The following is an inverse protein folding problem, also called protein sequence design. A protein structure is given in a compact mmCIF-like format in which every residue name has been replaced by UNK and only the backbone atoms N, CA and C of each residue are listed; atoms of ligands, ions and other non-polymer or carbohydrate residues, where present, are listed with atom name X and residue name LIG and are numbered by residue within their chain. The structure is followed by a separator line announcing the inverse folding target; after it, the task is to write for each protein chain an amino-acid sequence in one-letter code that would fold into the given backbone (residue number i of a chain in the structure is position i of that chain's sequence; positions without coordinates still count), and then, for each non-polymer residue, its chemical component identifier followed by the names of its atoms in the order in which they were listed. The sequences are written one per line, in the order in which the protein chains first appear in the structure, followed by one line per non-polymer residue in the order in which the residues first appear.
data_IF_051341265705
#
_entry.id   IF_051341265705
#
_cell.length_a   1.000
_cell.length_b   1.000
_cell.length_c   1.000
_cell.angle_alpha   90.00
_cell.angle_beta   90.00
_cell.angle_gamma   90.00
#
_symmetry.space_group_name_H-M   'P 1'
#
loop_
_entity.id
_entity.type
_entity.pdbx_description
1 polymer ?
#
# COMPACT_ATOMS: atom_id res chain seq x y z
N UNK A 1 -7.31 12.82 -1.54
CA UNK A 1 -7.21 11.63 -2.65
C UNK A 1 -7.32 10.06 -2.04
N UNK A 2 -7.97 9.40 -2.89
CA UNK A 2 -8.43 7.85 -3.11
C UNK A 2 -7.67 7.19 -2.98
N UNK A 3 -7.00 6.36 -2.19
CA UNK A 3 -6.11 5.48 -2.71
C UNK A 3 -6.92 3.58 -2.41
N UNK A 4 -6.41 2.99 -3.73
CA UNK A 4 -7.09 1.51 -3.36
C UNK A 4 -5.49 0.64 -3.17
N UNK A 5 -5.89 0.17 -2.22
CA UNK A 5 -4.46 -1.38 -1.93
C UNK A 5 -5.05 -2.40 -2.54
N UNK A 6 -4.24 -3.14 -3.06
CA UNK A 6 -4.08 -4.47 -3.14
C UNK A 6 -3.01 -5.22 -2.91
N UNK A 7 -3.76 -6.53 -1.62
CA UNK A 7 -2.59 -7.26 -1.21
C UNK A 7 -2.54 -8.64 -2.09
N UNK A 8 -1.63 -9.19 -2.80
CA UNK A 8 -1.07 -10.66 -2.90
C UNK A 8 -1.76 -11.38 -2.13
N UNK A 9 -1.27 -11.52 -1.17
CA UNK A 9 -1.62 -12.14 0.01
C UNK A 9 -3.21 -12.43 0.44
N UNK A 10 -4.05 -13.37 0.35
CA UNK A 10 -5.42 -13.44 0.45
C UNK A 10 -6.48 -12.59 -0.45
N UNK A 11 -5.68 -12.16 -1.94
CA UNK A 11 -6.36 -11.18 -2.74
C UNK A 11 -7.29 -9.97 -1.97
N UNK A 12 -6.47 -9.56 -0.84
CA UNK A 12 -7.47 -8.48 -0.11
C UNK A 12 -7.34 -7.38 -0.90
N UNK A 13 -8.69 -6.52 -0.92
CA UNK A 13 -8.18 -5.38 -1.55
C UNK A 13 -9.23 -4.22 -0.74
N UNK A 14 -8.74 -2.92 -0.54
CA UNK A 14 -9.96 -1.70 0.28
C UNK A 14 -9.07 -0.53 -0.55
N UNK A 15 -10.27 0.31 -0.52
CA UNK A 15 -10.10 1.68 -0.47
C UNK A 15 -9.61 2.47 1.00
N UNK A 16 -9.38 3.43 1.00
CA UNK A 16 -8.90 4.54 2.20
C UNK A 16 -9.16 6.38 1.82
N UNK A 17 -9.58 7.17 1.89
CA UNK A 17 -9.52 8.42 1.33
C UNK A 17 -8.16 9.19 2.16
N UNK A 18 -7.28 9.74 2.22
CA UNK A 18 -6.13 9.85 2.65
C UNK A 18 -5.67 11.58 2.28
N UNK A 19 -5.42 12.67 3.29
CA UNK A 19 -5.42 13.82 2.94
C UNK A 19 -3.75 14.31 2.35
N UNK A 20 -2.93 13.10 2.19
CA UNK A 20 -1.42 13.02 1.93
C UNK A 20 -0.94 11.95 1.75
N UNK A 21 -0.23 11.18 0.72
CA UNK A 21 0.48 10.55 0.29
C UNK A 21 2.44 10.42 0.70
N UNK A 22 2.14 10.09 2.20
CA UNK A 22 3.25 9.52 3.03
C UNK A 22 3.24 8.26 2.95
N UNK A 23 4.43 7.22 3.79
CA UNK A 23 5.06 6.59 3.84
C UNK A 23 4.11 5.68 4.98
N UNK A 24 4.01 6.91 6.28
CA UNK A 24 3.74 6.60 7.59
C UNK A 24 1.87 6.10 7.41
N UNK A 25 1.10 6.79 6.90
CA UNK A 25 -0.28 6.92 6.41
C UNK A 25 -0.25 5.42 5.56
N UNK A 26 0.34 5.00 4.81
CA UNK A 26 0.29 3.95 3.86
C UNK A 26 0.50 2.98 4.79
N UNK A 27 1.54 3.13 5.68
CA UNK A 27 1.82 1.79 6.29
C UNK A 27 0.48 1.51 7.32
N UNK A 28 0.35 2.75 7.92
CA UNK A 28 -1.08 2.72 8.86
C UNK A 28 -2.09 1.59 8.47
N UNK A 29 -2.37 2.07 6.94
CA UNK A 29 -3.77 1.43 6.63
C UNK A 29 -2.95 -0.28 6.04
N UNK A 30 -2.08 -0.46 5.63
CA UNK A 30 -1.70 -1.80 5.28
C UNK A 30 -1.50 -2.96 6.49
N UNK A 31 -0.92 -2.09 7.86
CA UNK A 31 -0.78 -2.87 9.20
C UNK A 31 -2.12 -3.03 9.78
N UNK A 32 -3.34 -2.27 9.69
CA UNK A 32 -4.51 -2.05 10.45
C UNK A 32 -5.94 -3.01 9.22
N UNK A 33 -5.68 -3.15 8.26
CA UNK A 33 -6.59 -3.50 7.35
C UNK A 33 -6.01 -4.64 6.35
N UNK A 34 -4.49 -4.73 6.44
CA UNK A 34 -3.97 -5.75 5.21
C UNK A 34 -3.90 -7.21 5.87
N UNK A 35 -3.93 -7.64 6.70
CA UNK A 35 -3.47 -9.05 7.77
C UNK A 35 -2.38 -9.19 7.06
N UNK A 36 -1.25 -8.56 7.50
CA UNK A 36 0.31 -8.64 6.87
C UNK A 36 1.24 -9.10 8.20
N UNK A 37 1.64 -10.20 7.87
CA UNK A 37 2.32 -10.92 9.34
C UNK A 37 3.78 -9.51 9.58
N UNK A 38 4.36 -9.50 9.05
CA UNK A 38 5.17 -8.51 9.07
C UNK A 38 4.89 -6.78 9.31
N UNK A 39 5.71 -6.21 10.18
CA UNK A 39 5.58 -4.73 10.18
C UNK A 39 6.60 -3.57 9.39
N UNK A 40 7.36 -4.62 9.06
CA UNK A 40 8.13 -3.84 8.03
C UNK A 40 7.98 -3.91 6.75
N UNK A 41 7.68 -2.97 6.33
CA UNK A 41 6.72 -2.46 5.17
C UNK A 41 7.67 -1.12 4.33
N UNK A 42 7.54 -1.65 3.09
CA UNK A 42 8.19 0.00 2.19
C UNK A 42 7.55 0.31 1.37
N UNK A 43 7.51 1.27 0.18
CA UNK A 43 6.64 1.55 -0.48
C UNK A 43 7.36 2.04 -1.60
N UNK A 44 6.79 2.19 -3.29
CA UNK A 44 8.14 2.74 -3.83
C UNK A 44 6.46 3.13 -4.89
N UNK A 45 6.78 4.92 -5.08
CA UNK A 45 5.66 5.08 -6.23
C UNK A 45 5.65 5.77 -7.56
N UNK A 46 5.54 5.14 -8.01
CA UNK A 46 5.68 6.36 -9.94
C UNK A 46 4.24 7.40 -9.69
N UNK A 47 4.69 8.81 -10.13
CA UNK A 47 3.90 9.87 -9.96
C UNK A 47 2.95 9.55 -11.18
N UNK A 48 4.03 9.21 -12.49
CA UNK A 48 3.72 9.20 -13.97
C UNK A 48 2.25 8.14 -13.80
N UNK A 49 2.09 6.84 -13.47
CA UNK A 49 1.27 6.00 -13.99
C UNK A 49 0.57 6.31 -12.49
N UNK A 50 0.39 6.75 -11.04
CA UNK A 50 -0.21 7.10 -10.27
C UNK A 50 -0.59 5.69 -9.70
N UNK A 51 0.61 4.66 -9.34
CA UNK A 51 0.98 3.61 -9.18
C UNK A 51 1.91 2.83 -7.93
N UNK A 52 1.90 2.11 -7.13
CA UNK A 52 2.62 2.18 -6.26
C UNK A 52 2.94 0.71 -6.09
N UNK A 53 4.27 0.00 -5.52
CA UNK A 53 4.57 -1.35 -4.94
C UNK A 53 4.09 -1.24 -3.62
N UNK A 54 3.70 -2.39 -2.86
CA UNK A 54 4.29 -2.72 -1.21
C UNK A 54 5.12 -3.62 -1.34
N UNK A 55 6.07 -3.77 -0.70
CA UNK A 55 7.38 -4.42 0.11
C UNK A 55 7.41 -4.95 1.50
N UNK A 56 7.60 -6.43 1.79
CA UNK A 56 8.24 -6.37 2.94
C UNK A 56 9.74 -6.57 3.16
N UNK A 57 10.12 -6.86 4.34
CA UNK A 57 11.66 -6.78 4.53
C UNK A 57 12.24 -7.46 3.88
N UNK A 58 11.68 -8.59 2.92
CA UNK A 58 12.73 -9.48 2.22
C UNK A 58 12.79 -8.45 0.68
N UNK A 59 12.38 -7.41 0.95
CA UNK A 59 12.13 -6.98 -0.21
C UNK A 59 11.21 -7.16 -1.22
N UNK A 60 10.57 -8.32 -1.14
CA UNK A 60 9.57 -9.20 -2.14
C UNK A 60 8.54 -8.26 -2.13
N UNK A 61 7.26 -8.11 -3.62
CA UNK A 61 6.47 -7.68 -3.37
C UNK A 61 5.35 -8.42 -2.66
N UNK A 62 4.57 -7.79 -2.04
CA UNK A 62 3.13 -7.96 -1.29
C UNK A 62 2.04 -7.90 -1.60
N UNK A 63 2.26 -6.39 -2.54
CA UNK A 63 0.79 -5.83 -3.28
C UNK A 63 1.48 -4.77 -3.90
N UNK A 64 0.22 -3.98 -4.30
CA UNK A 64 0.31 -2.74 -4.99
C UNK A 64 -0.90 -1.98 -4.61
N UNK A 65 -0.33 -0.70 -5.24
CA UNK A 65 -1.64 0.45 -4.46
C UNK A 65 -1.74 1.49 -6.02
N UNK A 66 -2.87 2.57 -5.63
CA UNK A 66 -3.13 2.81 -7.23
C UNK A 66 -3.60 4.36 -5.88
N UNK A 67 -3.36 5.48 -6.85
CA UNK A 67 -4.21 6.62 -6.30
C UNK A 67 -5.05 7.34 -7.27
N UNK A 68 -5.97 8.11 -7.01
CA UNK A 68 -7.12 8.67 -8.22
C UNK A 68 -7.25 10.05 -7.57
N UNK A 69 -7.42 11.16 -7.73
CA UNK A 69 -7.36 12.36 -7.39
C UNK A 69 -8.70 12.93 -7.23
#
# INVERSE_FOLDING_TARGET
MNVNFNLVKNNHSWNSTIHQLNSDVLTRHVLMKGDVDNVDISFSYCEKTCKGKIKNSDNAIIGNFSITF
#
